data_IF_876558767434
#
_entry.id   IF_876558767434
#
_cell.length_a   1.000
_cell.length_b   1.000
_cell.length_c   1.000
_cell.angle_alpha   90.00
_cell.angle_beta   90.00
_cell.angle_gamma   90.00
#
_symmetry.space_group_name_H-M   'P 1'
#
loop_
_entity.id
_entity.type
_entity.pdbx_description
1 polymer ?
#
# COMPACT_ATOMS: atom_id res chain seq x y z
N UNK A 1 -7.97 16.19 15.74
CA UNK A 1 -6.94 15.84 16.70
C UNK A 1 -5.79 15.03 16.63
N UNK A 2 -4.60 15.47 16.70
CA UNK A 2 -3.32 14.92 16.16
C UNK A 2 -2.84 14.58 17.52
N UNK A 3 -2.22 13.03 17.57
CA UNK A 3 -1.47 12.66 18.92
C UNK A 3 -0.14 11.66 18.53
N UNK A 4 0.90 12.14 18.90
CA UNK A 4 2.30 10.94 18.51
C UNK A 4 2.52 11.13 20.03
N UNK A 5 3.31 9.71 19.73
CA UNK A 5 3.93 8.87 20.64
C UNK A 5 4.92 8.18 19.94
N UNK A 6 6.37 8.35 20.55
CA UNK A 6 7.16 7.23 20.16
C UNK A 6 6.78 6.20 20.87
N UNK A 7 7.23 4.53 20.11
CA UNK A 7 6.97 3.18 20.43
C UNK A 7 8.37 2.43 20.70
N UNK A 8 9.44 3.21 19.78
CA UNK A 8 10.74 2.42 19.65
C UNK A 8 11.36 3.29 19.46
N UNK A 9 12.82 3.52 20.20
CA UNK A 9 13.79 4.35 19.70
C UNK A 9 15.39 3.21 19.60
N UNK A 10 15.88 4.03 18.42
CA UNK A 10 16.93 3.67 17.64
C UNK A 10 17.71 4.34 17.76
N UNK A 11 19.21 4.33 17.78
CA UNK A 11 20.49 5.26 17.66
C UNK A 11 19.95 6.05 17.01
N UNK A 12 19.87 5.73 15.16
CA UNK A 12 19.70 6.23 14.13
C UNK A 12 18.14 7.28 14.16
N UNK A 13 17.26 6.57 14.98
CA UNK A 13 15.75 7.78 15.52
C UNK A 13 14.88 7.24 16.20
N UNK A 14 13.73 7.65 16.35
CA UNK A 14 12.67 6.73 17.32
C UNK A 14 11.36 6.59 16.01
N UNK A 15 10.84 5.60 16.40
CA UNK A 15 9.80 5.10 15.10
C UNK A 15 8.50 6.33 16.17
N UNK A 16 7.67 7.04 15.67
CA UNK A 16 6.50 8.01 16.30
C UNK A 16 5.86 7.07 15.29
N UNK A 17 4.42 7.26 16.31
CA UNK A 17 3.02 6.51 16.20
C UNK A 17 2.20 8.05 16.63
N UNK A 18 1.62 7.79 15.04
CA UNK A 18 0.22 9.16 15.25
C UNK A 18 -0.92 8.52 15.36
N UNK A 19 -1.87 9.27 16.42
CA UNK A 19 -3.44 9.19 16.06
C UNK A 19 -4.10 10.50 15.72
N UNK A 20 -4.73 10.27 14.41
CA UNK A 20 -5.29 11.32 13.52
C UNK A 20 -6.80 10.93 13.82
N UNK A 21 -7.55 11.82 14.43
CA UNK A 21 -9.43 11.70 14.25
C UNK A 21 -9.70 13.43 14.20
N UNK A 22 -10.50 12.80 13.13
CA UNK A 22 -11.23 14.35 12.28
C UNK A 22 -12.68 13.77 12.28
N UNK A 23 -13.23 15.36 12.32
CA UNK A 23 -15.20 14.77 11.93
C UNK A 23 -15.13 14.49 10.75
N UNK A 24 -15.91 13.32 10.47
CA UNK A 24 -16.36 13.10 9.73
C UNK A 24 -17.45 13.52 8.74
N UNK A 25 -17.63 13.94 7.59
CA UNK A 25 -19.09 14.04 6.71
C UNK A 25 -19.70 12.50 6.40
N UNK A 26 -20.81 12.45 6.80
CA UNK A 26 -21.52 11.32 6.56
C UNK A 26 -21.64 10.72 5.20
N UNK A 27 -21.32 9.74 4.67
CA UNK A 27 -21.36 9.72 2.88
C UNK A 27 -19.78 9.64 2.52
N UNK A 28 -19.22 10.58 3.16
CA UNK A 28 -17.74 11.02 2.86
C UNK A 28 -15.83 10.55 3.39
N UNK A 29 -16.42 10.10 4.58
CA UNK A 29 -15.49 9.68 5.29
C UNK A 29 -14.54 8.33 4.78
N UNK A 30 -14.60 7.93 4.23
CA UNK A 30 -13.69 7.27 3.36
C UNK A 30 -12.67 8.04 2.31
N UNK A 31 -13.58 8.49 1.60
CA UNK A 31 -12.45 9.43 0.88
C UNK A 31 -11.65 10.79 1.50
N UNK A 32 -12.32 11.27 2.68
CA UNK A 32 -11.95 12.07 3.38
C UNK A 32 -10.42 11.44 4.35
N UNK A 33 -10.81 10.27 4.52
CA UNK A 33 -9.51 10.17 5.44
C UNK A 33 -8.68 9.50 4.36
N UNK A 34 -8.66 8.78 3.25
CA UNK A 34 -7.76 8.56 1.91
C UNK A 34 -7.15 10.37 1.11
N UNK A 35 -7.85 11.32 1.59
CA UNK A 35 -7.10 12.98 1.44
C UNK A 35 -6.43 13.24 2.40
N UNK A 36 -6.81 12.68 4.01
CA UNK A 36 -5.79 12.85 4.86
C UNK A 36 -4.53 11.89 4.82
N UNK A 37 -4.67 10.50 4.65
CA UNK A 37 -3.85 10.05 4.23
C UNK A 37 -2.52 10.24 3.38
N UNK A 38 -3.01 10.48 2.46
CA UNK A 38 -2.20 11.36 1.33
C UNK A 38 -1.57 12.12 1.56
N UNK A 39 -1.83 13.41 2.04
CA UNK A 39 -1.27 14.94 2.28
C UNK A 39 -0.36 14.06 3.80
N UNK A 40 -0.48 13.65 4.67
CA UNK A 40 0.16 12.78 5.83
C UNK A 40 1.59 11.95 5.46
N UNK A 41 1.10 11.02 4.16
CA UNK A 41 2.10 10.60 3.41
C UNK A 41 3.03 11.17 2.45
N UNK A 42 3.00 12.20 2.00
CA UNK A 42 3.77 13.02 0.89
C UNK A 42 4.58 14.01 2.52
N UNK A 43 4.10 14.45 3.49
CA UNK A 43 4.48 15.62 4.63
C UNK A 43 5.70 14.29 4.79
N UNK A 44 5.28 13.06 5.33
CA UNK A 44 6.56 12.26 5.48
C UNK A 44 7.60 11.92 5.00
N UNK A 45 7.02 12.14 4.02
CA UNK A 45 8.74 11.78 2.59
C UNK A 45 9.21 12.71 2.80
N UNK A 46 8.58 13.99 2.50
CA UNK A 46 9.31 15.85 2.45
C UNK A 46 9.98 15.82 3.57
N UNK A 47 10.02 15.11 4.55
CA UNK A 47 10.94 15.18 5.87
C UNK A 47 11.73 14.08 5.55
N UNK A 48 12.14 13.42 4.98
CA UNK A 48 12.67 11.78 5.02
C UNK A 48 12.11 10.95 5.65
N UNK A 49 10.78 10.95 6.38
CA UNK A 49 10.31 10.13 7.45
C UNK A 49 10.28 8.66 6.49
N UNK A 50 10.82 7.77 7.06
CA UNK A 50 10.07 6.51 6.44
C UNK A 50 8.57 5.83 6.16
N UNK A 51 7.85 5.26 5.35
CA UNK A 51 6.49 5.58 5.30
C UNK A 51 5.20 4.30 6.10
N UNK A 52 6.35 3.53 6.29
CA UNK A 52 5.63 2.12 7.33
C UNK A 52 6.94 2.13 8.51
N UNK A 53 7.15 2.01 9.43
CA UNK A 53 7.77 0.98 10.50
C UNK A 53 7.18 -0.36 10.80
N UNK A 54 5.95 -0.33 10.18
CA UNK A 54 5.06 -2.02 10.38
C UNK A 54 4.84 -2.84 8.82
N UNK A 55 4.22 -2.21 8.19
CA UNK A 55 3.50 -2.58 7.10
C UNK A 55 3.27 -2.03 5.71
N UNK A 56 3.86 -2.25 4.44
CA UNK A 56 3.35 -1.44 3.17
C UNK A 56 2.10 -1.57 3.08
N UNK A 57 1.20 -3.28 2.34
CA UNK A 57 0.10 -3.08 1.93
C UNK A 57 -0.48 -2.17 1.04
N UNK A 58 -1.36 -2.13 0.41
CA UNK A 58 -1.90 -1.33 -1.01
C UNK A 58 -1.69 0.35 -0.24
N UNK A 59 -2.55 0.16 0.91
CA UNK A 59 -2.32 1.95 1.60
C UNK A 59 -0.90 2.71 1.48
N UNK A 60 0.08 1.55 1.58
CA UNK A 60 1.37 2.25 1.87
C UNK A 60 1.99 2.37 0.74
N UNK A 61 1.73 1.83 -0.44
CA UNK A 61 2.34 1.18 -1.74
C UNK A 61 3.02 2.04 -2.18
N UNK A 62 1.70 3.39 -3.03
CA UNK A 62 2.37 4.50 -3.83
C UNK A 62 3.48 5.04 -3.23
N UNK A 63 3.85 5.30 -1.83
CA UNK A 63 5.25 6.20 -1.33
C UNK A 63 6.37 4.78 -1.05
N UNK A 64 5.96 3.77 -0.97
CA UNK A 64 6.41 2.86 -0.54
C UNK A 64 7.38 2.24 -2.01
N UNK A 65 6.84 2.61 -2.66
CA UNK A 65 7.60 2.33 -4.15
C UNK A 65 8.40 3.34 -4.46
N UNK A 66 8.63 4.87 -4.43
CA UNK A 66 9.47 5.89 -4.19
C UNK A 66 10.71 5.53 -3.24
N UNK A 67 10.43 4.93 -1.84
CA UNK A 67 11.34 4.91 -1.12
C UNK A 67 12.26 3.35 -1.25
N UNK A 68 12.23 2.34 -2.02
CA UNK A 68 12.26 1.05 -2.39
C UNK A 68 13.35 0.61 -3.71
N UNK A 69 14.61 0.54 -3.40
CA UNK A 69 15.14 0.51 -5.11
C UNK A 69 14.60 -0.28 -5.70
N UNK A 70 14.75 0.07 -7.31
CA UNK A 70 14.40 -1.22 -8.32
C UNK A 70 14.79 -2.38 -8.00
N UNK A 71 15.87 -2.79 -7.77
CA UNK A 71 16.63 -4.05 -8.07
C UNK A 71 15.80 -4.86 -6.64
N UNK A 72 15.57 -4.10 -5.31
CA UNK A 72 15.05 -4.60 -4.17
C UNK A 72 13.35 -5.42 -4.70
N UNK A 73 12.76 -4.41 -5.79
CA UNK A 73 11.45 -4.78 -5.90
C UNK A 73 11.25 -5.66 -7.01
N UNK A 74 12.49 -5.76 -8.01
CA UNK A 74 12.62 -6.79 -9.12
C UNK A 74 13.10 -8.16 -8.08
N UNK A 75 13.94 -8.47 -6.83
CA UNK A 75 13.80 -9.71 -6.31
C UNK A 75 13.09 -9.96 -5.53
N UNK A 76 11.63 -9.19 -5.07
CA UNK A 76 10.96 -9.47 -4.08
C UNK A 76 9.72 -10.28 -5.32
N UNK A 77 9.51 -9.78 -6.08
CA UNK A 77 8.65 -9.94 -7.21
C UNK A 77 8.74 -11.70 -7.93
N UNK A 78 10.11 -11.58 -7.86
CA UNK A 78 11.15 -12.96 -8.56
C UNK A 78 10.51 -13.70 -7.24
N UNK A 79 10.75 -13.78 -6.04
CA UNK A 79 10.29 -14.55 -5.01
C UNK A 79 8.85 -14.82 -5.26
N UNK A 80 8.23 -13.79 -5.26
CA UNK A 80 6.76 -14.02 -4.84
C UNK A 80 6.33 -15.31 -6.59
N UNK A 81 7.11 -14.69 -7.49
CA UNK A 81 6.97 -15.92 -8.54
C UNK A 81 7.17 -17.70 -8.30
N UNK A 82 8.41 -17.50 -7.97
CA UNK A 82 8.85 -18.70 -7.67
C UNK A 82 7.75 -19.43 -6.44
N UNK A 83 7.24 -18.67 -5.29
CA UNK A 83 6.68 -19.42 -4.32
C UNK A 83 5.03 -19.30 -4.41
N UNK A 84 4.39 -18.46 -5.21
CA UNK A 84 3.53 -18.41 -5.29
C UNK A 84 3.15 -17.92 -6.84
N UNK A 85 2.97 -19.25 -7.68
CA UNK A 85 2.63 -19.21 -9.31
C UNK A 85 1.66 -18.46 -9.59
N UNK A 86 0.17 -19.27 -8.98
CA UNK A 86 -0.85 -19.11 -9.39
C UNK A 86 -1.28 -17.10 -8.88
N UNK A 87 -0.55 -16.54 -7.81
CA UNK A 87 -0.72 -15.47 -7.00
C UNK A 87 -2.08 -15.38 -6.35
N UNK A 88 -2.21 -16.65 -5.49
CA UNK A 88 -3.39 -17.02 -4.72
C UNK A 88 -3.14 -16.10 -3.67
N UNK A 89 -1.61 -16.14 -2.92
CA UNK A 89 -1.70 -15.51 -1.45
C UNK A 89 -1.28 -13.62 -1.74
N UNK A 90 -2.21 -13.44 -1.08
CA UNK A 90 -2.46 -11.58 -1.43
C UNK A 90 -1.94 -10.90 -2.18
N UNK A 91 -2.88 -10.82 -3.51
CA UNK A 91 -1.89 -10.79 -4.59
C UNK A 91 -2.14 -8.64 -4.90
N UNK A 92 -1.27 -8.42 -5.65
CA UNK A 92 -0.99 -7.10 -5.71
C UNK A 92 -0.74 -6.04 -4.60
N UNK A 93 -0.50 -6.53 -3.11
CA UNK A 93 -0.07 -6.52 -1.89
C UNK A 93 1.53 -5.48 -2.02
N UNK A 94 2.63 -6.21 -2.25
CA UNK A 94 3.94 -5.50 -2.36
C UNK A 94 4.45 -5.58 -4.02
N UNK A 95 3.31 -6.75 -5.21
CA UNK A 95 4.08 -6.61 -6.59
C UNK A 95 3.22 -6.00 -7.25
N UNK A 96 3.70 -5.72 -8.58
CA UNK A 96 3.10 -5.12 -9.61
C UNK A 96 1.64 -6.07 -9.85
N UNK A 97 0.40 -5.62 -10.16
CA UNK A 97 -0.58 -6.21 -10.59
C UNK A 97 -0.59 -6.49 -11.95
N UNK A 98 -0.75 -8.03 -12.15
CA UNK A 98 -0.04 -8.61 -13.35
C UNK A 98 -1.86 -8.73 -13.86
N UNK A 99 -1.76 -7.26 -14.96
CA UNK A 99 -2.70 -6.83 -15.17
C UNK A 99 -3.52 -8.20 -16.68
N UNK A 100 -2.29 -9.03 -16.92
CA UNK A 100 -3.08 -9.64 -17.77
C UNK A 100 -3.87 -10.66 -17.78
N UNK A 101 -4.35 -10.65 -16.73
CA UNK A 101 -4.83 -12.41 -16.35
C UNK A 101 -6.68 -11.86 -16.59
N UNK A 102 -7.01 -10.55 -16.05
CA UNK A 102 -8.65 -10.12 -16.87
C UNK A 102 -8.79 -10.52 -17.93
N UNK A 103 -7.91 -10.66 -19.30
CA UNK A 103 -8.88 -10.65 -20.43
C UNK A 103 -9.27 -12.28 -20.74
N UNK A 104 -9.35 -13.65 -20.41
CA UNK A 104 -9.93 -14.94 -20.57
C UNK A 104 -10.40 -15.12 -19.87
N UNK A 105 -12.41 -14.65 -19.74
CA UNK A 105 -13.22 -15.36 -19.44
C UNK A 105 -13.50 -15.66 -20.91
N UNK A 106 -13.81 -17.47 -20.75
CA UNK A 106 -14.33 -18.04 -22.20
C UNK A 106 -15.74 -17.24 -22.51
N UNK A 107 -16.14 -16.77 -23.46
CA UNK A 107 -17.68 -16.39 -23.81
C UNK A 107 -18.58 -17.23 -23.96
N UNK A 108 -19.84 -17.53 -23.24
CA UNK A 108 -20.68 -18.10 -23.18
C UNK A 108 -21.10 -17.75 -24.25
N UNK A 109 -20.98 -18.47 -25.52
CA UNK A 109 -21.94 -18.20 -26.55
C UNK A 109 -23.42 -18.90 -25.98
N UNK A 110 -24.40 -18.28 -26.32
CA UNK A 110 -25.73 -18.69 -26.14
C UNK A 110 -26.74 -18.68 -26.94
N UNK A 111 -26.86 -19.82 -27.58
CA UNK A 111 -27.78 -20.34 -29.23
C UNK A 111 -28.95 -19.57 -28.99
N UNK A 112 -29.63 -18.93 -29.70
CA UNK A 112 -30.82 -18.09 -29.92
C UNK A 112 -31.97 -18.81 -30.38
N UNK A 113 -32.69 -19.17 -29.47
CA UNK A 113 -33.69 -19.37 -29.93
C UNK A 113 -35.60 -18.96 -29.39
#
# INVERSE_FOLDING_TARGET
MLTCRFTHLYPDGPAPYFGIYAAGRRGDTLRQWDEIKAVVSEALQGKGGTITHHAVGRDHRPWYDRQRPDPFAAALAAAKSALDPAGILNPASCSPADTRRHRQLPGTTRPAS
#
